data_IF_835202291857
#
_entry.id   IF_835202291857
#
_cell.length_a   1.000
_cell.length_b   1.000
_cell.length_c   1.000
_cell.angle_alpha   90.00
_cell.angle_beta   90.00
_cell.angle_gamma   90.00
#
_symmetry.space_group_name_H-M   'P 1'
#
loop_
_entity.id
_entity.type
_entity.pdbx_description
1 polymer ?
#
# COMPACT_ATOMS: atom_id res chain seq x y z
N UNK A 1 -47.93 0.09 -19.21
CA UNK A 1 -46.61 -0.58 -20.40
C UNK A 1 -45.19 0.32 -19.80
N UNK A 2 -45.33 1.58 -20.95
CA UNK A 2 -44.27 2.31 -20.96
C UNK A 2 -43.64 2.83 -20.06
N UNK A 3 -44.67 3.44 -19.14
CA UNK A 3 -44.02 3.64 -17.49
C UNK A 3 -42.78 2.60 -16.98
N UNK A 4 -42.94 1.10 -16.91
CA UNK A 4 -42.50 0.40 -16.58
C UNK A 4 -41.08 0.12 -17.19
N UNK A 5 -41.34 0.50 -18.75
CA UNK A 5 -39.83 0.19 -19.35
C UNK A 5 -38.67 1.42 -19.61
N UNK A 6 -39.81 2.47 -19.03
CA UNK A 6 -38.44 3.92 -18.55
C UNK A 6 -38.05 4.15 -17.52
N UNK A 7 -38.65 3.35 -16.37
CA UNK A 7 -38.11 2.77 -15.08
C UNK A 7 -36.75 1.58 -15.43
N UNK A 8 -37.38 0.57 -15.83
CA UNK A 8 -35.84 -0.14 -16.55
C UNK A 8 -35.10 0.16 -17.30
N UNK A 9 -35.08 0.80 -18.02
CA UNK A 9 -34.00 1.91 -18.96
C UNK A 9 -33.18 2.90 -18.15
N UNK A 10 -33.91 3.29 -17.46
CA UNK A 10 -33.44 4.46 -16.61
C UNK A 10 -32.28 3.70 -15.04
N UNK A 11 -32.89 2.44 -14.98
CA UNK A 11 -32.08 1.29 -14.06
C UNK A 11 -31.09 1.27 -14.51
N UNK A 12 -30.96 0.85 -15.63
CA UNK A 12 -29.75 0.88 -16.54
C UNK A 12 -28.67 1.34 -16.75
N UNK A 13 -29.72 2.85 -17.48
CA UNK A 13 -28.58 3.62 -17.71
C UNK A 13 -27.59 4.20 -15.99
N UNK A 14 -28.71 4.39 -15.12
CA UNK A 14 -27.70 4.86 -13.81
C UNK A 14 -26.77 3.49 -13.27
N UNK A 15 -27.29 2.16 -13.37
CA UNK A 15 -26.55 1.20 -13.06
C UNK A 15 -24.52 1.22 -13.72
N UNK A 16 -25.30 1.90 -15.81
CA UNK A 16 -23.84 1.27 -16.38
C UNK A 16 -23.25 3.06 -15.78
N UNK A 17 -23.94 4.17 -15.79
CA UNK A 17 -23.09 5.05 -15.25
C UNK A 17 -22.45 4.80 -14.04
N UNK A 18 -22.91 4.25 -12.75
CA UNK A 18 -22.19 3.98 -11.80
C UNK A 18 -21.47 3.68 -11.47
N UNK A 19 -21.15 2.09 -12.80
CA UNK A 19 -20.17 0.90 -12.56
C UNK A 19 -19.46 1.78 -13.54
N UNK A 20 -19.27 3.14 -14.45
CA UNK A 20 -18.54 3.67 -15.15
C UNK A 20 -17.54 4.61 -14.04
N UNK A 21 -18.04 5.37 -13.10
CA UNK A 21 -18.03 6.15 -12.71
C UNK A 21 -16.41 5.55 -11.07
N UNK A 22 -17.33 4.24 -11.30
CA UNK A 22 -16.38 3.12 -10.12
C UNK A 22 -14.90 2.95 -10.68
N UNK A 23 -14.86 2.80 -11.90
CA UNK A 23 -14.48 1.99 -13.05
C UNK A 23 -13.26 2.83 -13.06
N UNK A 24 -13.59 4.48 -13.65
CA UNK A 24 -12.95 5.44 -14.35
C UNK A 24 -12.27 6.32 -12.86
N UNK A 25 -12.67 5.83 -11.80
CA UNK A 25 -12.14 6.07 -10.57
C UNK A 25 -11.03 5.69 -10.02
N UNK A 26 -10.82 4.10 -10.47
CA UNK A 26 -9.88 3.15 -10.14
C UNK A 26 -8.41 4.05 -10.82
N UNK A 27 -7.64 4.52 -10.21
CA UNK A 27 -6.39 4.93 -10.55
C UNK A 27 -5.21 4.45 -9.92
N UNK A 28 -4.65 3.94 -11.60
CA UNK A 28 -2.87 3.33 -11.03
C UNK A 28 -2.01 4.99 -11.09
N UNK A 29 -1.94 4.98 -10.07
CA UNK A 29 -0.49 5.79 -9.42
C UNK A 29 0.75 5.28 -8.81
N UNK A 30 2.03 6.03 -9.57
CA UNK A 30 2.92 6.08 -9.07
C UNK A 30 3.41 7.15 -8.10
N UNK A 31 4.48 6.59 -7.17
CA UNK A 31 4.88 7.50 -6.10
C UNK A 31 6.43 6.95 -6.03
N UNK A 32 7.18 8.29 -6.08
CA UNK A 32 8.71 8.21 -5.68
C UNK A 32 9.32 8.56 -4.68
N UNK A 33 9.97 8.50 -3.91
CA UNK A 33 11.18 9.11 -2.94
C UNK A 33 11.40 10.37 -3.75
N UNK A 34 11.91 11.37 -2.52
CA UNK A 34 12.39 12.58 -3.42
C UNK A 34 13.42 12.16 -4.03
N UNK A 35 14.80 11.17 -4.12
CA UNK A 35 15.43 11.01 -4.85
C UNK A 35 15.00 10.57 -6.36
N UNK A 36 14.01 9.87 -6.49
CA UNK A 36 13.25 9.49 -7.66
C UNK A 36 13.72 8.04 -7.82
N UNK A 37 14.86 7.47 -6.78
CA UNK A 37 15.48 6.25 -6.89
C UNK A 37 14.07 4.86 -6.67
N UNK A 38 13.46 5.35 -6.09
CA UNK A 38 12.67 3.76 -5.70
C UNK A 38 11.39 4.53 -5.49
N UNK A 39 10.38 3.25 -5.52
CA UNK A 39 8.95 3.71 -5.53
C UNK A 39 8.08 2.46 -5.79
N UNK A 40 7.04 3.26 -5.68
CA UNK A 40 5.64 1.97 -5.55
C UNK A 40 4.54 2.83 -6.64
N UNK A 41 3.81 1.77 -6.81
CA UNK A 41 2.79 1.98 -7.96
C UNK A 41 1.81 1.53 -6.64
N UNK A 42 1.07 2.00 -7.30
CA UNK A 42 -0.19 1.58 -5.99
C UNK A 42 -1.65 1.77 -7.60
N UNK A 43 -2.59 1.01 -7.06
CA UNK A 43 -4.11 0.76 -7.49
C UNK A 43 -5.15 0.94 -6.36
N UNK A 44 -5.58 2.11 -6.42
CA UNK A 44 -6.64 1.96 -6.28
C UNK A 44 -8.04 3.40 -6.05
N UNK A 45 -9.13 3.48 -5.22
CA UNK A 45 -9.98 4.37 -6.01
C UNK A 45 -10.06 5.72 -4.83
N UNK A 46 -8.88 6.38 -5.19
CA UNK A 46 -8.81 7.61 -4.43
C UNK A 46 -9.56 8.55 -5.19
N UNK A 47 -10.35 9.82 -3.86
CA UNK A 47 -10.58 11.17 -3.81
C UNK A 47 -9.67 12.09 -3.79
N UNK A 48 -8.90 11.83 -3.37
CA UNK A 48 -7.68 12.62 -2.77
C UNK A 48 -6.07 11.94 -2.21
N UNK A 49 -4.84 12.52 -2.43
CA UNK A 49 -3.90 11.09 -1.53
C UNK A 49 -2.77 12.53 -1.27
N UNK A 50 -2.99 13.14 -0.59
CA UNK A 50 -1.65 14.28 0.16
C UNK A 50 -0.44 12.84 0.15
N UNK A 51 0.78 13.51 -0.40
CA UNK A 51 1.62 12.51 -0.37
C UNK A 51 3.30 13.33 0.34
N UNK A 52 3.59 12.36 2.01
CA UNK A 52 5.27 13.19 1.97
C UNK A 52 6.00 11.75 1.59
N UNK A 53 7.24 12.60 1.07
CA UNK A 53 8.09 11.97 -0.06
C UNK A 53 9.38 12.18 1.00
N UNK A 54 9.91 11.42 2.01
CA UNK A 54 10.96 11.42 2.52
C UNK A 54 12.07 10.87 1.06
N UNK A 55 13.48 11.43 1.95
CA UNK A 55 14.60 10.75 0.87
C UNK A 55 14.49 8.78 0.91
N UNK A 56 13.83 8.45 2.10
CA UNK A 56 13.54 7.04 2.30
C UNK A 56 12.15 6.44 2.51
N UNK A 57 11.03 6.98 2.70
CA UNK A 57 10.60 7.05 3.13
C UNK A 57 8.66 7.86 2.30
N UNK A 58 8.17 7.15 1.66
CA UNK A 58 6.80 7.61 1.36
C UNK A 58 5.50 7.19 1.90
N UNK A 59 4.84 8.22 1.92
CA UNK A 59 3.77 8.20 2.85
C UNK A 59 2.25 8.53 2.31
N UNK A 60 1.65 7.86 1.48
CA UNK A 60 0.51 7.77 1.17
C UNK A 60 -0.83 7.96 2.29
N UNK A 61 -1.07 9.25 2.14
CA UNK A 61 -2.68 9.37 2.69
C UNK A 61 -4.04 8.87 1.71
N UNK A 62 -4.62 8.07 1.91
CA UNK A 62 -5.90 7.32 0.94
C UNK A 62 -6.73 7.99 1.32
N UNK A 63 -8.16 8.79 0.97
CA UNK A 63 -9.66 8.87 1.18
C UNK A 63 -10.29 8.20 -0.05
N UNK A 64 -11.13 6.53 0.28
CA UNK A 64 -11.35 6.05 -0.15
C UNK A 64 -13.12 6.79 -1.38
N UNK A 65 -13.55 6.34 -1.96
CA UNK A 65 -14.98 7.46 -2.62
C UNK A 65 -16.57 7.35 -1.83
N UNK A 66 -15.88 6.04 -1.47
CA UNK A 66 -17.33 5.85 -0.50
C UNK A 66 -17.24 5.90 1.03
N UNK A 67 -15.69 6.29 1.82
CA UNK A 67 -15.09 6.41 2.83
C UNK A 67 -15.20 8.00 3.60
N UNK A 68 -15.39 7.97 4.68
CA UNK A 68 -14.63 9.69 5.19
C UNK A 68 -13.47 9.28 6.21
N UNK A 69 -13.41 7.68 6.54
CA UNK A 69 -11.97 7.48 7.02
C UNK A 69 -10.54 7.67 6.03
N UNK A 70 -9.69 8.10 6.57
CA UNK A 70 -8.18 8.42 6.13
C UNK A 70 -7.40 7.13 5.98
N UNK A 71 -7.15 6.32 4.95
CA UNK A 71 -6.28 5.18 5.32
C UNK A 71 -4.62 6.05 5.51
N UNK A 72 -3.66 5.36 5.92
CA UNK A 72 -2.29 5.62 6.12
C UNK A 72 -1.47 4.34 5.28
N UNK A 73 -1.01 4.33 4.11
CA UNK A 73 0.32 3.62 3.93
C UNK A 73 1.67 4.20 3.62
N UNK A 74 2.44 3.79 4.81
CA UNK A 74 3.88 3.77 4.66
C UNK A 74 4.90 2.98 3.75
N UNK A 75 5.20 3.50 3.02
CA UNK A 75 6.50 2.71 2.11
C UNK A 75 8.42 3.03 2.76
N UNK A 76 9.12 2.65 3.55
CA UNK A 76 10.08 3.03 4.09
C UNK A 76 11.24 1.96 3.24
N UNK A 77 12.11 3.03 2.90
CA UNK A 77 13.30 1.51 2.29
C UNK A 77 14.63 1.80 3.16
N UNK A 78 15.54 0.61 2.90
CA UNK A 78 16.53 1.04 3.15
C UNK A 78 17.86 0.53 2.64
N UNK A 79 18.73 1.34 2.49
CA UNK A 79 19.77 0.80 1.56
C UNK A 79 20.81 -0.38 2.08
N UNK A 80 21.41 -1.03 1.14
CA UNK A 80 22.24 -2.11 1.25
C UNK A 80 22.99 -2.63 2.96
N UNK A 81 23.11 -1.54 3.04
CA UNK A 81 24.33 -1.65 4.12
C UNK A 81 24.22 -1.25 5.40
N UNK A 82 22.74 -0.90 5.49
CA UNK A 82 21.63 -0.42 7.08
C UNK A 82 21.70 -1.72 7.63
N UNK A 83 22.75 -1.68 8.72
CA UNK A 83 23.18 -2.86 10.18
C UNK A 83 20.91 -3.49 10.35
N UNK A 84 19.96 -2.38 9.95
CA UNK A 84 18.73 -2.97 10.55
C UNK A 84 18.65 -4.07 9.50
N UNK A 85 18.71 -3.87 8.18
CA UNK A 85 17.99 -5.40 7.76
C UNK A 85 18.62 -6.91 7.98
N UNK A 86 19.61 -6.89 8.43
CA UNK A 86 19.89 -8.26 8.97
C UNK A 86 19.26 -8.71 10.24
N UNK A 87 18.67 -7.77 11.04
CA UNK A 87 17.94 -7.91 12.33
C UNK A 87 16.46 -8.22 11.72
N UNK A 88 16.13 -7.33 10.77
CA UNK A 88 14.81 -7.61 10.04
C UNK A 88 14.22 -8.48 9.27
N UNK A 89 15.37 -9.12 8.75
CA UNK A 89 16.07 -10.76 8.51
C UNK A 89 15.57 -11.80 9.17
N UNK A 90 15.84 -11.64 10.39
CA UNK A 90 16.30 -12.90 11.71
C UNK A 90 15.00 -12.74 12.39
N UNK A 91 14.41 -11.68 12.49
CA UNK A 91 12.71 -11.36 13.15
C UNK A 91 11.67 -11.61 11.94
N UNK A 92 11.56 -12.33 10.60
CA UNK A 92 10.53 -12.64 9.42
C UNK A 92 9.77 -13.46 10.37
N UNK A 93 8.52 -13.62 10.51
CA UNK A 93 7.56 -14.96 10.54
C UNK A 93 6.64 -14.89 9.65
N UNK A 94 6.44 -16.20 9.09
CA UNK A 94 5.22 -16.83 8.04
C UNK A 94 5.75 -15.93 6.72
N UNK A 95 4.92 -16.19 5.45
CA UNK A 95 5.51 -15.76 4.15
C UNK A 95 3.96 -15.15 3.53
N UNK A 96 3.96 -14.14 2.81
CA UNK A 96 2.65 -14.25 1.80
C UNK A 96 3.25 -13.57 0.50
N UNK A 97 2.85 -14.22 -0.14
CA UNK A 97 3.14 -13.79 -2.03
C UNK A 97 2.28 -12.82 -2.56
N UNK A 98 2.97 -12.13 -3.40
CA UNK A 98 1.64 -11.10 -3.82
C UNK A 98 2.12 -10.72 -5.26
N UNK A 99 1.47 -10.61 -6.35
CA UNK A 99 1.86 -10.06 -7.93
C UNK A 99 3.31 -9.66 -7.95
N UNK A 100 3.43 -8.75 -7.00
CA UNK A 100 4.71 -7.71 -6.90
C UNK A 100 5.64 -8.50 -6.49
N UNK A 101 5.77 -8.92 -5.37
CA UNK A 101 6.85 -9.73 -4.28
C UNK A 101 6.06 -10.66 -2.88
N UNK A 102 6.85 -10.68 -2.63
CA UNK A 102 7.40 -11.59 -1.17
C UNK A 102 7.44 -10.41 0.17
N UNK A 103 6.59 -11.15 1.08
CA UNK A 103 6.02 -10.42 2.33
C UNK A 103 6.34 -11.03 3.56
N UNK A 104 6.73 -10.66 4.52
CA UNK A 104 6.68 -11.39 5.70
C UNK A 104 6.39 -10.52 6.73
N UNK A 105 5.85 -11.29 7.94
CA UNK A 105 5.32 -10.22 9.36
C UNK A 105 6.57 -10.21 9.93
N UNK A 106 6.40 -9.49 10.96
CA UNK A 106 7.39 -9.16 11.61
C UNK A 106 7.07 -9.50 13.11
N UNK A 107 8.12 -10.64 13.80
CA UNK A 107 7.99 -11.21 15.25
C UNK A 107 8.70 -9.92 15.85
N UNK A 108 8.17 -9.36 16.46
CA UNK A 108 8.91 -7.94 17.49
C UNK A 108 8.95 -8.67 18.84
N UNK A 109 8.66 -9.42 18.99
CA UNK A 109 8.99 -10.59 20.13
C UNK A 109 10.67 -11.37 20.20
N UNK A 110 10.93 -11.60 19.04
CA UNK A 110 11.81 -12.07 18.42
C UNK A 110 13.31 -11.23 19.34
N UNK A 111 14.30 -12.28 19.29
CA UNK A 111 15.69 -12.10 20.56
C UNK A 111 16.27 -10.79 19.51
N UNK A 112 16.22 -10.99 17.96
CA UNK A 112 16.76 -9.96 17.07
C UNK A 112 16.09 -8.44 17.22
N UNK A 113 14.24 -8.25 17.08
CA UNK A 113 13.61 -7.30 17.65
C UNK A 113 14.18 -6.87 19.05
N UNK A 114 14.50 -7.34 19.77
CA UNK A 114 14.28 -6.97 21.30
C UNK A 114 15.61 -6.07 20.76
N UNK A 115 16.46 -6.43 20.66
CA UNK A 115 17.91 -5.36 20.58
C UNK A 115 17.50 -3.88 19.80
N UNK A 116 16.44 -4.05 19.34
CA UNK A 116 16.01 -2.93 18.98
C UNK A 116 15.05 -1.71 19.72
N UNK A 117 15.63 -1.22 20.11
CA UNK A 117 14.71 -0.01 21.50
C UNK A 117 13.39 0.82 20.95
N UNK A 118 13.57 0.32 20.01
CA UNK A 118 12.06 1.23 18.94
C UNK A 118 10.89 -0.17 18.01
N UNK A 119 10.95 -1.27 18.64
CA UNK A 119 10.87 -2.53 18.15
C UNK A 119 9.22 -2.19 17.86
N UNK A 120 8.55 -1.33 18.82
CA UNK A 120 7.19 -1.00 18.30
C UNK A 120 6.66 -0.16 17.56
N UNK A 121 8.21 0.55 16.72
CA UNK A 121 7.49 1.56 15.21
C UNK A 121 7.40 0.80 14.25
N UNK A 122 7.92 -1.12 14.23
CA UNK A 122 7.75 -1.61 13.70
C UNK A 122 5.84 -2.72 13.36
N UNK A 123 5.54 -2.11 14.43
CA UNK A 123 3.59 -2.47 14.93
C UNK A 123 2.86 -2.28 13.40
N UNK A 124 2.35 -3.67 13.17
CA UNK A 124 1.88 -3.24 11.92
C UNK A 124 2.52 -3.34 10.64
N UNK A 125 3.94 -3.24 10.38
CA UNK A 125 4.75 -3.59 9.08
C UNK A 125 4.61 -4.96 8.38
N UNK A 126 4.70 -5.11 7.09
CA UNK A 126 5.49 -6.45 7.07
C UNK A 126 6.75 -6.08 5.90
N UNK A 127 7.75 -6.91 6.22
CA UNK A 127 8.84 -6.87 5.65
C UNK A 127 8.88 -7.24 4.10
N UNK A 128 9.67 -6.62 2.69
CA UNK A 128 9.70 -7.02 1.96
C UNK A 128 11.07 -6.85 1.46
N UNK A 129 11.81 -8.23 1.65
CA UNK A 129 13.28 -8.54 1.55
C UNK A 129 14.05 -7.49 0.37
N UNK A 130 13.07 -8.62 -0.76
CA UNK A 130 13.73 -8.24 -2.08
C UNK A 130 13.58 -6.69 -3.01
N UNK A 131 12.88 -5.92 -1.90
CA UNK A 131 12.93 -4.48 -2.37
C UNK A 131 13.67 -3.78 -0.97
N UNK A 132 14.51 -4.22 0.41
CA UNK A 132 14.67 -3.83 1.26
C UNK A 132 13.32 -2.72 1.55
N UNK A 133 12.61 -3.04 2.13
CA UNK A 133 11.70 -2.11 2.40
C UNK A 133 10.54 -2.67 3.45
N UNK A 134 10.01 -1.98 4.30
CA UNK A 134 9.56 -2.06 4.92
C UNK A 134 7.61 -1.51 4.80
N UNK A 135 6.37 -2.12 4.81
CA UNK A 135 5.49 -1.28 4.43
C UNK A 135 4.38 -1.63 5.23
N UNK A 136 4.06 -0.54 5.84
CA UNK A 136 2.69 -0.12 6.80
C UNK A 136 1.29 0.44 6.55
N UNK A 137 0.10 -0.66 7.03
CA UNK A 137 -1.01 -0.10 6.67
C UNK A 137 -2.00 -0.89 7.62
N UNK A 138 -3.33 -0.15 7.76
CA UNK A 138 -4.22 -0.72 8.68
C UNK A 138 -4.80 -2.09 7.56
N UNK A 139 -5.04 -2.93 8.80
CA UNK A 139 -5.68 -4.21 8.39
C UNK A 139 -5.25 -4.81 6.66
N UNK A 140 -3.52 -4.71 6.46
CA UNK A 140 -3.00 -5.17 5.55
C UNK A 140 -3.98 -5.22 4.08
N UNK A 141 -4.52 -4.80 4.16
CA UNK A 141 -5.48 -4.68 3.23
C UNK A 141 -5.09 -3.88 1.45
N UNK A 142 -4.34 -2.93 1.84
CA UNK A 142 -3.52 -2.21 1.38
C UNK A 142 -2.86 -2.80 0.24
N UNK A 143 -1.74 -3.94 0.93
CA UNK A 143 -1.24 -4.76 0.24
C UNK A 143 -1.79 -5.29 -0.97
N UNK A 144 -2.60 -5.84 -1.28
CA UNK A 144 -3.29 -5.93 -2.30
C UNK A 144 -3.22 -4.32 -3.24
N UNK A 145 -3.29 -3.39 -2.91
CA UNK A 145 -3.58 -2.52 -4.21
C UNK A 145 -1.62 -2.10 -4.33
N UNK A 146 -0.71 -2.69 -3.63
CA UNK A 146 0.26 -2.07 -4.67
C UNK A 146 0.36 -3.48 -5.91
N UNK A 147 0.83 -2.99 -6.85
CA UNK A 147 0.94 -3.08 -8.59
C UNK A 147 2.72 -3.61 -8.27
N UNK A 148 3.37 -2.54 -7.48
CA UNK A 148 4.86 -3.06 -7.74
C UNK A 148 5.34 -1.96 -6.58
N UNK A 149 6.89 -2.62 -6.48
CA UNK A 149 7.59 -1.74 -5.69
C UNK A 149 9.06 -1.90 -6.18
N UNK A 150 9.70 -1.04 -6.68
CA UNK A 150 10.69 -0.83 -7.66
C UNK A 150 11.84 -0.18 -7.49
N UNK A 151 13.02 -0.02 -7.39
CA UNK A 151 14.33 0.99 -7.98
C UNK A 151 14.13 1.86 -9.05
N UNK A 152 13.91 2.85 -9.40
CA UNK A 152 13.60 3.68 -10.70
C UNK A 152 15.43 3.29 -10.83
N UNK A 153 15.76 2.78 -11.64
CA UNK A 153 17.02 2.94 -12.62
C UNK A 153 16.72 3.78 -13.73
#
# INVERSE_FOLDING_TARGET
MIRKLMAVAATFFAAGYFAWVIFASSTIKEFCTTAGDRCVTVHGWWVDSPIMRGERSIVIYKRGIFSSAVEIMTVDFFDEDMPILSTLADSVEGGKRFGWGEVYDLNLNSEAMRKIQVASVFSGSVYVPSQRALVNCADFKCLNEIRRIHNSK
#
